data_IF_666639570729
#
_entry.id   IF_666639570729
#
_cell.length_a   1.000
_cell.length_b   1.000
_cell.length_c   1.000
_cell.angle_alpha   90.00
_cell.angle_beta   90.00
_cell.angle_gamma   90.00
#
_symmetry.space_group_name_H-M   'P 1'
#
loop_
_entity.id
_entity.type
_entity.pdbx_description
1 polymer ?
#
# COMPACT_ATOMS: atom_id res chain seq x y z
N UNK A 1 -4.50 -6.14 -32.16
CA UNK A 1 -3.55 -6.95 -31.03
C UNK A 1 -3.70 -6.01 -29.79
N UNK A 2 -4.80 -6.86 -29.15
CA UNK A 2 -5.45 -6.87 -27.60
C UNK A 2 -4.62 -5.74 -26.97
N UNK A 3 -4.56 -4.37 -26.47
CA UNK A 3 -4.11 -4.46 -25.10
C UNK A 3 -4.56 -4.59 -23.80
N UNK A 4 -3.92 -6.55 -23.29
CA UNK A 4 -4.08 -6.41 -21.94
C UNK A 4 -3.68 -5.56 -21.22
N UNK A 5 -4.55 -5.26 -20.65
CA UNK A 5 -4.26 -4.20 -18.94
C UNK A 5 -3.64 -4.99 -18.01
N UNK A 6 -2.72 -4.92 -17.92
CA UNK A 6 -1.81 -5.61 -16.64
C UNK A 6 -2.26 -5.98 -15.42
N UNK A 7 -2.86 -6.57 -15.01
CA UNK A 7 -3.41 -6.85 -13.75
C UNK A 7 -2.45 -6.54 -12.39
N UNK A 8 -3.43 -6.13 -11.32
CA UNK A 8 -2.38 -6.05 -10.32
C UNK A 8 -1.89 -7.39 -9.81
N UNK A 9 -2.60 -8.28 -9.85
CA UNK A 9 -2.02 -9.90 -10.17
C UNK A 9 -0.47 -10.18 -10.86
N UNK A 10 -0.99 -9.97 -12.17
CA UNK A 10 0.67 -10.00 -12.78
C UNK A 10 1.67 -9.11 -12.33
N UNK A 11 1.48 -7.80 -11.92
CA UNK A 11 2.51 -7.28 -11.27
C UNK A 11 3.03 -7.72 -10.02
N UNK A 12 2.32 -8.39 -9.17
CA UNK A 12 2.92 -8.77 -8.02
C UNK A 12 3.23 -10.35 -8.13
N UNK A 13 2.77 -11.28 -9.25
CA UNK A 13 3.05 -12.38 -8.99
C UNK A 13 4.85 -12.47 -9.65
N UNK A 14 5.00 -11.93 -10.24
CA UNK A 14 6.54 -12.08 -10.95
C UNK A 14 7.88 -11.48 -9.75
N UNK A 15 7.08 -10.85 -9.11
CA UNK A 15 8.06 -10.33 -7.88
C UNK A 15 7.56 -11.70 -6.55
N UNK A 16 6.91 -12.45 -6.05
CA UNK A 16 6.64 -13.11 -5.36
C UNK A 16 7.68 -14.65 -5.48
N UNK A 17 8.63 -14.36 -6.52
CA UNK A 17 9.65 -15.74 -6.91
C UNK A 17 11.26 -15.11 -6.64
N UNK A 18 11.21 -14.13 -5.88
CA UNK A 18 13.18 -13.93 -5.57
C UNK A 18 13.57 -14.71 -4.65
N UNK A 19 14.33 -14.89 -4.55
CA UNK A 19 15.12 -15.63 -3.93
C UNK A 19 15.25 -15.02 -2.31
N UNK A 20 15.79 -14.05 -2.30
CA UNK A 20 15.41 -13.35 -1.03
C UNK A 20 14.27 -13.12 -0.35
N UNK A 21 13.40 -13.03 -1.11
CA UNK A 21 11.61 -12.79 -0.37
C UNK A 21 11.28 -14.38 0.03
N UNK A 22 11.92 -15.72 -0.88
CA UNK A 22 11.45 -16.67 -0.52
C UNK A 22 12.75 -17.15 1.14
N UNK A 23 13.53 -16.56 0.62
CA UNK A 23 14.50 -17.01 2.40
C UNK A 23 13.77 -16.21 3.67
N UNK A 24 13.45 -15.08 3.89
CA UNK A 24 12.77 -14.28 4.15
C UNK A 24 11.91 -14.75 4.90
N UNK A 25 10.71 -15.09 4.01
CA UNK A 25 9.39 -16.07 4.88
C UNK A 25 9.36 -17.05 5.35
N UNK A 26 10.66 -18.12 4.71
CA UNK A 26 10.90 -19.48 5.03
C UNK A 26 11.77 -19.35 6.82
N UNK A 27 12.57 -18.17 6.86
CA UNK A 27 12.66 -17.93 8.24
C UNK A 27 11.95 -17.32 9.18
N UNK A 28 10.72 -16.48 8.72
CA UNK A 28 9.77 -16.33 9.36
C UNK A 28 9.35 -17.78 9.89
N UNK A 29 8.55 -18.31 8.80
CA UNK A 29 7.31 -19.15 9.38
C UNK A 29 7.80 -20.41 10.30
N UNK A 30 9.15 -20.56 9.67
CA UNK A 30 10.32 -21.30 10.70
C UNK A 30 11.04 -21.34 12.26
N UNK A 31 11.05 -19.54 12.46
CA UNK A 31 11.33 -19.19 13.62
C UNK A 31 12.35 -19.09 13.78
N UNK A 32 13.33 -18.55 12.69
CA UNK A 32 15.11 -19.02 11.85
C UNK A 32 15.58 -17.37 12.81
N UNK A 33 14.90 -16.36 12.95
CA UNK A 33 15.50 -15.08 13.17
C UNK A 33 15.06 -15.27 15.00
N UNK A 34 16.30 -14.63 15.85
CA UNK A 34 16.14 -13.86 16.53
C UNK A 34 15.36 -12.74 16.91
N UNK A 35 14.66 -12.13 17.67
CA UNK A 35 14.07 -11.07 18.14
C UNK A 35 14.70 -9.93 17.41
N UNK A 36 16.08 -9.39 18.02
CA UNK A 36 17.20 -8.35 17.76
C UNK A 36 17.49 -8.31 15.94
N UNK A 37 17.23 -9.90 15.25
CA UNK A 37 17.42 -9.60 13.85
C UNK A 37 16.21 -8.79 12.57
N UNK A 38 15.09 -8.91 13.25
CA UNK A 38 14.09 -9.17 12.57
C UNK A 38 13.79 -7.30 12.03
N UNK A 39 14.24 -6.74 12.26
CA UNK A 39 14.17 -4.97 11.73
C UNK A 39 15.08 -4.65 10.80
N UNK A 40 16.72 -5.76 10.78
CA UNK A 40 17.43 -6.01 10.20
C UNK A 40 17.26 -6.47 8.63
N UNK A 41 16.32 -7.82 8.57
CA UNK A 41 15.66 -8.45 7.55
C UNK A 41 14.52 -7.55 7.09
N UNK A 42 13.58 -7.16 7.76
CA UNK A 42 12.67 -6.47 7.27
C UNK A 42 12.83 -5.43 6.30
N UNK A 43 14.25 -4.25 6.79
CA UNK A 43 14.50 -3.11 5.89
C UNK A 43 15.43 -4.62 4.48
N UNK A 44 15.34 -5.20 4.47
CA UNK A 44 16.02 -5.56 3.21
C UNK A 44 14.64 -5.84 2.48
N UNK A 45 13.85 -5.88 2.92
CA UNK A 45 12.45 -6.36 2.77
C UNK A 45 11.92 -5.18 1.84
N UNK A 46 12.55 -3.96 2.28
CA UNK A 46 11.70 -2.58 1.65
C UNK A 46 10.45 -2.16 2.88
N UNK A 47 10.86 -2.68 4.01
CA UNK A 47 9.60 -2.37 5.30
C UNK A 47 10.33 -2.35 6.45
N UNK A 48 9.67 -1.32 7.41
CA UNK A 48 10.11 -1.57 8.96
C UNK A 48 9.14 -1.52 9.44
N UNK A 49 9.35 -1.89 10.96
CA UNK A 49 8.21 -1.63 11.96
C UNK A 49 8.75 -0.60 12.92
N UNK A 50 7.48 0.69 13.54
CA UNK A 50 7.82 1.53 14.45
C UNK A 50 7.94 0.79 15.80
N UNK A 51 8.13 1.65 16.62
CA UNK A 51 8.57 1.10 17.95
C UNK A 51 6.35 0.57 18.40
N UNK A 52 5.57 1.43 17.93
CA UNK A 52 4.31 0.91 18.19
C UNK A 52 3.77 -0.03 17.11
N UNK A 53 4.25 -0.93 16.58
CA UNK A 53 4.18 -1.75 15.68
C UNK A 53 3.43 -0.90 14.33
N UNK A 54 3.58 0.25 14.07
CA UNK A 54 3.22 0.44 12.50
C UNK A 54 4.00 0.20 11.87
N UNK A 55 3.49 -0.22 10.36
CA UNK A 55 4.37 -0.19 8.80
C UNK A 55 4.51 1.14 8.64
N UNK A 56 5.67 0.75 8.24
CA UNK A 56 6.28 1.72 7.38
C UNK A 56 7.49 1.26 5.67
N UNK A 57 6.52 1.64 4.24
CA UNK A 57 7.46 0.73 3.30
C UNK A 57 8.41 1.98 3.05
N UNK A 58 9.26 1.26 2.25
CA UNK A 58 10.63 1.99 1.26
C UNK A 58 10.25 2.37 0.06
N UNK A 59 9.82 3.31 -0.91
CA UNK A 59 9.49 2.92 -2.09
C UNK A 59 10.92 3.27 -3.02
N UNK A 60 10.50 3.48 -4.31
CA UNK A 60 12.21 3.23 -5.32
C UNK A 60 12.89 4.00 -5.09
N UNK A 61 12.40 5.47 -4.65
CA UNK A 61 13.70 6.68 -4.34
C UNK A 61 14.08 6.20 -2.81
N UNK A 62 13.77 5.36 -1.93
CA UNK A 62 14.59 5.26 -0.63
C UNK A 62 13.51 5.85 0.54
N UNK A 63 12.84 6.78 0.04
CA UNK A 63 11.52 7.45 0.92
C UNK A 63 10.88 6.48 1.84
N UNK A 64 10.22 6.94 3.09
CA UNK A 64 9.48 6.62 3.36
C UNK A 64 7.72 6.82 3.36
N UNK A 65 7.35 5.35 3.57
CA UNK A 65 5.49 5.58 3.15
C UNK A 65 4.86 4.94 4.60
N UNK A 66 4.21 5.88 5.53
CA UNK A 66 3.58 5.07 6.41
C UNK A 66 1.87 4.61 6.23
N UNK A 67 1.90 3.34 6.40
CA UNK A 67 0.78 2.62 5.93
C UNK A 67 0.08 2.06 6.90
N UNK A 68 -1.47 1.75 6.62
CA UNK A 68 -1.99 1.13 7.74
C UNK A 68 -3.39 0.81 6.95
N UNK A 69 -4.58 -0.28 7.40
CA UNK A 69 -5.70 -0.27 6.74
C UNK A 69 -6.33 0.99 6.98
N UNK A 70 -7.27 0.83 6.17
CA UNK A 70 -8.96 1.69 6.44
C UNK A 70 -9.55 1.21 7.53
N UNK A 71 -10.32 1.65 8.39
CA UNK A 71 -10.75 0.61 9.32
C UNK A 71 -12.38 0.71 9.21
N UNK A 72 -12.94 1.05 7.83
CA UNK A 72 -14.44 0.85 7.73
C UNK A 72 -14.57 0.65 6.28
N UNK A 73 -13.62 1.13 5.42
CA UNK A 73 -13.17 -0.18 4.03
C UNK A 73 -12.69 -0.84 3.88
N UNK A 74 -13.16 -2.36 4.21
CA UNK A 74 -12.14 -3.22 3.94
C UNK A 74 -11.45 -3.46 2.71
N UNK A 75 -10.16 -3.98 2.68
CA UNK A 75 -9.24 -4.01 2.01
C UNK A 75 -8.55 -2.60 1.19
N UNK A 76 -8.76 -1.27 1.30
CA UNK A 76 -8.46 -0.17 1.43
C UNK A 76 -7.07 -0.35 2.42
N UNK A 77 -5.90 0.47 1.53
CA UNK A 77 -4.60 0.77 2.60
C UNK A 77 -4.34 1.98 2.41
N UNK A 78 -4.12 3.15 3.12
CA UNK A 78 -3.71 4.46 3.29
C UNK A 78 -2.24 4.17 3.42
N UNK A 79 -1.85 5.19 2.65
CA UNK A 79 -0.38 5.68 2.34
C UNK A 79 0.03 6.96 3.30
N UNK A 80 0.43 7.26 3.62
CA UNK A 80 1.37 8.89 3.98
C UNK A 80 3.00 9.16 3.61
N UNK A 81 3.03 10.17 2.49
CA UNK A 81 4.58 9.90 2.54
C UNK A 81 5.15 11.32 3.84
N UNK A 82 6.73 11.37 3.51
CA UNK A 82 7.14 12.39 4.42
C UNK A 82 6.87 13.57 3.70
N UNK A 83 6.11 14.05 3.04
CA UNK A 83 5.48 15.26 3.10
C UNK A 83 4.02 15.48 3.17
N UNK A 84 3.44 14.77 3.98
CA UNK A 84 1.99 14.43 4.36
C UNK A 84 1.29 14.42 3.58
N UNK A 85 1.60 14.13 2.17
CA UNK A 85 0.88 13.66 1.27
C UNK A 85 -0.02 12.29 1.18
N UNK A 86 -1.30 12.68 1.10
CA UNK A 86 -2.11 10.80 1.19
C UNK A 86 -2.29 9.79 -0.05
N UNK A 87 -2.33 8.74 0.11
CA UNK A 87 -3.05 8.18 -0.79
C UNK A 87 -3.08 7.03 -0.27
N UNK A 88 -4.61 6.05 -1.12
CA UNK A 88 -4.69 5.16 -1.41
C UNK A 88 -4.07 3.77 -2.17
N UNK A 89 -4.16 2.56 -1.64
CA UNK A 89 -4.24 1.41 -3.03
C UNK A 89 -5.24 0.85 -2.88
N UNK A 90 -6.09 0.48 -4.01
CA UNK A 90 -7.80 0.08 -4.54
C UNK A 90 -7.37 -1.37 -4.21
N UNK A 91 -8.54 -1.32 -3.48
CA UNK A 91 -8.97 -3.20 -3.60
C UNK A 91 -8.70 -3.78 -4.81
N UNK A 92 -8.58 -5.10 -4.94
CA UNK A 92 -7.84 -5.96 -6.25
C UNK A 92 -9.19 -5.62 -6.92
N UNK A 93 -9.13 -5.38 -8.17
CA UNK A 93 -10.47 -5.52 -8.76
C UNK A 93 -11.57 -6.77 -9.30
N UNK A 94 -10.80 -7.68 -9.24
CA UNK A 94 -11.59 -8.98 -9.19
C UNK A 94 -12.40 -9.40 -7.94
N UNK A 95 -12.96 -8.75 -7.36
CA UNK A 95 -13.73 -8.79 -5.87
C UNK A 95 -13.51 -9.97 -5.11
N UNK A 96 -12.69 -10.59 -5.28
CA UNK A 96 -12.29 -11.83 -4.24
C UNK A 96 -11.95 -10.88 -3.02
N UNK A 97 -11.65 -10.06 -2.54
CA UNK A 97 -11.23 -9.11 -1.35
C UNK A 97 -9.65 -9.21 -1.33
N UNK A 98 -9.15 -7.89 -1.22
CA UNK A 98 -8.50 -7.95 -0.32
C UNK A 98 -9.04 -8.34 1.09
N UNK A 99 -8.83 -9.37 1.41
CA UNK A 99 -9.31 -10.21 2.57
C UNK A 99 -8.00 -9.48 3.49
N UNK A 100 -9.06 -9.19 4.85
CA UNK A 100 -8.40 -7.92 5.74
C UNK A 100 -7.15 -8.15 5.88
N UNK A 101 -6.13 -6.78 5.39
CA UNK A 101 -4.75 -7.63 5.32
C UNK A 101 -4.01 -7.51 6.84
N UNK A 102 -3.72 -8.32 7.03
CA UNK A 102 -3.58 -8.62 8.20
C UNK A 102 -1.89 -7.82 8.11
N UNK A 103 -1.81 -6.16 8.02
CA UNK A 103 -0.06 -5.81 8.50
C UNK A 103 0.45 -6.22 9.88
N UNK A 104 0.00 -7.38 10.91
CA UNK A 104 1.01 -7.64 12.18
C UNK A 104 1.70 -8.31 11.72
N UNK A 105 1.37 -9.26 10.50
CA UNK A 105 2.23 -10.26 9.97
C UNK A 105 3.23 -9.50 8.82
N UNK A 106 4.62 -10.12 9.23
CA UNK A 106 5.42 -10.19 8.75
C UNK A 106 5.81 -10.34 7.32
N UNK A 107 5.22 -11.63 7.09
CA UNK A 107 5.28 -12.63 5.64
C UNK A 107 4.12 -11.38 4.95
N UNK A 108 3.00 -10.91 5.25
CA UNK A 108 1.78 -10.60 4.68
C UNK A 108 2.51 -9.37 4.25
N UNK A 109 3.51 -8.74 4.86
CA UNK A 109 3.74 -7.44 4.50
C UNK A 109 5.06 -7.29 3.48
N UNK A 110 5.77 -8.48 3.37
CA UNK A 110 6.51 -8.73 2.97
C UNK A 110 6.61 -9.28 1.04
N UNK A 111 5.31 -9.97 1.17
CA UNK A 111 5.12 -10.50 0.17
C UNK A 111 4.46 -9.65 -0.56
N UNK A 112 3.43 -8.73 -0.59
CA UNK A 112 2.17 -7.48 -1.00
C UNK A 112 3.72 -6.15 -1.49
N UNK A 113 4.57 -5.72 -0.23
CA UNK A 113 5.02 -4.86 -0.47
C UNK A 113 6.81 -4.79 -1.22
N UNK A 114 7.09 -5.95 -1.13
CA UNK A 114 9.04 -6.35 -1.39
C UNK A 114 8.88 -5.86 -2.80
N UNK A 115 8.37 -6.12 -4.13
CA UNK A 115 7.89 -5.26 -5.25
C UNK A 115 8.69 -4.23 -5.40
N UNK A 116 7.90 -2.90 -4.57
CA UNK A 116 7.62 -1.98 -4.84
C UNK A 116 6.01 -2.03 -5.80
N UNK A 117 6.18 -2.35 -6.63
CA UNK A 117 5.10 -3.03 -7.42
C UNK A 117 3.25 -1.77 -7.07
N UNK A 118 3.18 -1.89 -5.12
CA UNK A 118 2.31 -0.82 -5.10
C UNK A 118 2.50 0.30 -5.40
N UNK A 119 3.72 0.53 -5.61
CA UNK A 119 3.72 2.16 -6.48
C UNK A 119 3.30 2.88 -7.65
N UNK A 120 3.12 1.85 -8.39
CA UNK A 120 2.40 2.37 -9.46
C UNK A 120 0.77 1.81 -9.38
N UNK A 121 0.25 1.54 -8.37
CA UNK A 121 -1.27 1.24 -8.70
C UNK A 121 -1.72 2.31 -6.99
N UNK A 122 -0.81 2.76 -6.38
CA UNK A 122 -1.56 4.20 -5.18
C UNK A 122 -2.06 5.10 -6.18
N UNK A 123 -3.03 6.06 -5.69
CA UNK A 123 -3.37 7.07 -6.20
C UNK A 123 -3.84 8.06 -5.06
N UNK A 124 -3.28 8.73 -5.54
CA UNK A 124 -3.51 10.53 -4.56
C UNK A 124 -4.94 10.71 -4.05
N UNK A 125 -5.08 10.59 -2.51
CA UNK A 125 -6.16 10.65 -2.07
C UNK A 125 -6.55 12.35 -2.73
N UNK A 126 -7.92 12.46 -3.08
CA UNK A 126 -7.69 13.92 -3.25
C UNK A 126 -9.56 14.96 -2.48
N UNK A 127 -9.86 15.73 -2.53
CA UNK A 127 -10.62 16.32 -2.19
C UNK A 127 -11.11 17.76 -3.24
N UNK A 128 -12.48 17.65 -2.56
CA UNK A 128 -12.51 19.18 -3.38
C UNK A 128 -12.70 20.59 -2.64
N UNK A 129 -12.05 21.24 -2.29
CA UNK A 129 -12.22 22.30 -1.90
C UNK A 129 -13.12 23.68 -1.96
N UNK A 130 -13.56 24.26 -1.02
CA UNK A 130 -14.83 25.52 -1.62
C UNK A 130 -14.79 26.17 -2.36
N UNK A 131 -13.49 26.21 -3.43
CA UNK A 131 -13.07 27.14 -3.96
C UNK A 131 -13.58 26.19 -5.31
N UNK A 132 -13.73 24.49 -5.50
CA UNK A 132 -13.89 24.20 -6.53
C UNK A 132 -12.90 23.06 -7.09
N UNK A 133 -11.67 23.84 -6.51
CA UNK A 133 -10.11 23.16 -6.87
C UNK A 133 -10.12 21.77 -6.29
N UNK A 134 -9.55 20.65 -6.86
CA UNK A 134 -9.02 19.08 -6.68
C UNK A 134 -7.50 19.85 -5.91
N UNK A 135 -7.70 19.19 -4.35
CA UNK A 135 -6.64 19.14 -3.75
C UNK A 135 -6.26 18.05 -3.26
N UNK A 136 -4.67 17.34 -3.32
CA UNK A 136 -4.41 16.59 -2.89
C UNK A 136 -4.82 16.54 -1.23
N UNK A 137 -5.56 15.59 -0.46
CA UNK A 137 -5.22 15.62 1.34
C UNK A 137 -3.63 15.62 1.47
N UNK A 138 -3.78 16.56 2.87
CA UNK A 138 -2.04 16.38 3.62
C UNK A 138 -2.43 16.23 4.66
N UNK A 139 -2.05 15.13 5.27
CA UNK A 139 -2.07 14.69 6.63
C UNK A 139 -0.48 15.30 7.55
N UNK A 140 -0.42 15.48 8.80
CA UNK A 140 0.37 15.60 9.36
C UNK A 140 0.41 13.96 10.09
N UNK A 141 1.56 13.45 10.93
CA UNK A 141 1.93 11.89 11.19
C UNK A 141 0.84 11.52 12.16
N UNK A 142 1.06 12.23 13.04
CA UNK A 142 -0.42 12.27 14.47
C UNK A 142 -1.71 12.47 13.78
N UNK A 143 -1.94 13.18 12.91
CA UNK A 143 -3.82 13.48 12.41
C UNK A 143 -3.82 11.59 11.38
N UNK A 144 -3.00 11.53 10.24
CA UNK A 144 -2.61 10.00 9.89
C UNK A 144 -3.28 8.80 10.59
N UNK A 145 -2.06 8.81 11.79
CA UNK A 145 -2.38 8.04 13.12
C UNK A 145 -3.84 7.81 13.67
N UNK A 146 -4.34 8.86 13.80
CA UNK A 146 -5.79 8.96 14.52
C UNK A 146 -7.54 9.35 13.67
N UNK A 147 -6.98 9.14 12.33
CA UNK A 147 -8.16 9.26 11.08
C UNK A 147 -8.50 7.40 11.43
N UNK A 148 -10.18 7.47 11.66
CA UNK A 148 -11.15 6.17 11.18
C UNK A 148 -10.82 5.50 10.00
N UNK A 149 -11.21 6.32 9.14
CA UNK A 149 -11.68 6.17 7.46
C UNK A 149 -11.33 7.37 6.70
N UNK A 150 -10.35 7.40 5.60
CA UNK A 150 -10.83 8.42 4.36
C UNK A 150 -11.25 7.91 3.71
N UNK A 151 -11.91 7.09 2.91
CA UNK A 151 -12.15 6.95 1.77
C UNK A 151 -13.86 6.62 1.81
N UNK A 152 -14.57 6.72 2.98
CA UNK A 152 -15.95 7.54 2.89
C UNK A 152 -16.32 8.30 2.26
N UNK A 153 -15.20 9.43 2.37
CA UNK A 153 -14.74 11.03 2.01
C UNK A 153 -14.45 11.45 0.89
N UNK A 154 -13.91 10.07 -0.06
CA UNK A 154 -12.81 10.46 -0.81
C UNK A 154 -13.93 9.91 -2.98
N UNK A 155 -14.33 11.50 -3.39
CA UNK A 155 -14.89 11.68 -4.22
C UNK A 155 -13.59 11.15 -5.50
N UNK A 156 -13.99 9.42 -5.89
CA UNK A 156 -12.94 9.08 -6.96
C UNK A 156 -13.33 9.66 -8.23
N UNK A 157 -11.95 9.89 -8.77
CA UNK A 157 -12.00 10.77 -9.89
C UNK A 157 -12.63 10.58 -11.18
N UNK A 158 -14.12 10.77 -11.56
CA UNK A 158 -14.65 10.55 -12.92
C UNK A 158 -14.11 10.08 -13.63
N UNK A 159 -13.63 8.70 -14.16
CA UNK A 159 -12.74 8.25 -15.23
C UNK A 159 -14.01 8.67 -16.13
N UNK A 160 -13.78 9.91 -17.02
CA UNK A 160 -14.17 10.56 -18.50
C UNK A 160 -14.95 8.97 -19.48
N UNK A 161 -15.29 8.07 -19.44
CA UNK A 161 -15.66 7.20 -20.30
C UNK A 161 -15.35 8.11 -21.73
N UNK A 162 -14.52 7.44 -22.64
CA UNK A 162 -14.25 8.02 -23.98
C UNK A 162 -15.37 7.87 -24.77
N UNK A 163 -16.24 9.11 -25.15
CA UNK A 163 -17.29 9.09 -25.80
C UNK A 163 -17.46 8.61 -26.75
N UNK A 164 -18.38 7.79 -27.08
CA UNK A 164 -18.93 6.61 -27.94
C UNK A 164 -19.30 7.20 -28.97
N UNK A 165 -18.16 7.18 -30.34
CA UNK A 165 -18.56 8.38 -31.42
C UNK A 165 -19.40 7.40 -32.00
N UNK A 166 -21.00 7.87 -32.26
CA UNK A 166 -21.71 7.28 -33.31
C UNK A 166 -22.61 8.57 -34.62
#
# INVERSE_FOLDING_TARGET
MQNRQTSIDDLFDENLTTSELRTFVDHVLNNKFKPEQYQAERLKMNFRRDLDGRVSLRNRQGQWFSVRPDLQVPGFLLMRDVSGGVFFLPPDADGDGLAQLDLSDDVVVAELFYSSAWQDVMAPLSYRDTDGSVKQLKLTEQEFRNVVSLVEGAEEPEVEEPAAAR
#
